data_IF_964662510417
#
_entry.id   IF_964662510417
#
_cell.length_a   1.000
_cell.length_b   1.000
_cell.length_c   1.000
_cell.angle_alpha   90.00
_cell.angle_beta   90.00
_cell.angle_gamma   90.00
#
_symmetry.space_group_name_H-M   'P 1'
#
loop_
_entity.id
_entity.type
_entity.pdbx_description
1 polymer ?
#
# COMPACT_ATOMS: atom_id res chain seq x y z
N UNK A 1 16.00 22.43 21.60
CA UNK A 1 14.80 22.13 21.51
C UNK A 1 15.14 20.59 21.18
N UNK A 2 14.00 19.83 22.33
CA UNK A 2 13.87 18.38 22.41
C UNK A 2 12.73 18.30 21.63
N UNK A 3 12.93 16.63 20.82
CA UNK A 3 11.97 16.42 20.18
C UNK A 3 10.69 15.34 21.10
N UNK A 4 9.52 15.78 21.48
CA UNK A 4 8.42 15.15 21.75
C UNK A 4 8.61 13.97 21.78
N UNK A 5 7.87 12.77 22.70
CA UNK A 5 7.37 11.40 22.54
C UNK A 5 6.52 10.92 21.65
N UNK A 6 5.69 12.37 21.20
CA UNK A 6 4.51 12.22 20.13
C UNK A 6 5.42 12.70 19.05
N UNK A 7 5.86 13.54 18.90
CA UNK A 7 6.81 13.81 17.90
C UNK A 7 7.79 12.31 17.33
N UNK A 8 7.95 11.33 17.97
CA UNK A 8 8.74 10.59 18.16
C UNK A 8 8.60 9.44 17.59
N UNK A 9 7.15 9.46 18.45
CA UNK A 9 6.03 8.26 17.82
C UNK A 9 5.73 8.51 16.44
N UNK A 10 5.29 9.74 16.01
CA UNK A 10 5.11 10.07 14.12
C UNK A 10 6.27 9.61 13.20
N UNK A 11 7.76 9.92 13.86
CA UNK A 11 8.27 9.44 13.34
C UNK A 11 8.72 8.25 13.15
N UNK A 12 8.46 7.15 14.13
CA UNK A 12 8.59 5.42 14.14
C UNK A 12 7.11 5.36 13.47
N UNK A 13 6.53 5.59 13.32
CA UNK A 13 5.14 5.20 12.65
C UNK A 13 5.16 5.50 11.24
N UNK A 14 6.12 6.76 10.64
CA UNK A 14 6.25 6.88 9.53
C UNK A 14 7.45 6.16 8.68
N UNK A 15 8.20 5.77 9.66
CA UNK A 15 9.37 4.38 9.19
C UNK A 15 8.87 3.47 8.97
N UNK A 16 7.76 3.18 9.78
CA UNK A 16 7.25 1.65 9.56
C UNK A 16 6.41 1.65 8.18
N UNK A 17 5.54 2.56 8.76
CA UNK A 17 5.02 2.27 6.63
C UNK A 17 5.76 2.22 5.91
N UNK A 18 7.25 3.24 5.85
CA UNK A 18 7.85 3.51 4.31
C UNK A 18 8.44 2.67 4.06
N UNK A 19 9.40 1.75 5.23
CA UNK A 19 10.23 0.36 4.96
C UNK A 19 9.45 -0.86 4.90
N UNK A 20 9.08 -1.60 6.19
CA UNK A 20 8.31 -2.67 6.82
C UNK A 20 7.05 -2.69 5.93
N UNK A 21 6.22 -1.75 6.06
CA UNK A 21 4.84 -2.56 5.54
C UNK A 21 4.95 -2.20 4.23
N UNK A 22 5.52 -1.33 3.87
CA UNK A 22 5.86 -0.81 1.91
C UNK A 22 6.57 -2.16 1.59
N UNK A 23 7.30 -2.69 2.29
CA UNK A 23 8.65 -4.57 1.80
C UNK A 23 7.55 -5.21 1.47
N UNK A 24 6.58 -5.71 2.82
CA UNK A 24 5.79 -7.04 3.20
C UNK A 24 4.87 -6.53 1.76
N UNK A 25 4.01 -5.94 1.77
CA UNK A 25 2.99 -5.42 0.58
C UNK A 25 3.96 -5.71 -1.04
N UNK A 26 5.13 -5.40 -0.85
CA UNK A 26 5.73 -5.39 -2.22
C UNK A 26 6.07 -7.35 -3.06
N UNK A 27 6.78 -7.84 -1.14
CA UNK A 27 6.91 -8.83 -1.30
C UNK A 27 5.46 -10.24 -1.54
N UNK A 28 4.52 -9.81 -1.36
CA UNK A 28 3.60 -9.94 -1.54
C UNK A 28 3.36 -10.16 -2.96
N UNK A 29 2.86 -8.59 -3.35
CA UNK A 29 2.79 -8.12 -4.67
C UNK A 29 3.96 -9.44 -5.94
N UNK A 30 5.10 -9.01 -5.33
CA UNK A 30 6.25 -10.16 -6.95
C UNK A 30 5.20 -11.43 -6.69
N UNK A 31 5.25 -11.94 -5.51
CA UNK A 31 4.74 -13.38 -5.64
C UNK A 31 3.44 -13.67 -6.06
N UNK A 32 2.23 -12.46 -6.16
CA UNK A 32 1.32 -12.51 -6.87
C UNK A 32 1.47 -12.43 -8.48
N UNK A 33 2.15 -11.37 -8.73
CA UNK A 33 2.50 -11.17 -10.37
C UNK A 33 4.20 -10.95 -10.19
N UNK A 34 4.80 -12.48 -10.46
CA UNK A 34 6.08 -12.24 -10.76
C UNK A 34 6.67 -11.64 -11.78
N UNK A 35 8.03 -10.61 -11.49
CA UNK A 35 8.62 -9.84 -11.97
C UNK A 35 9.04 -10.14 -13.21
N UNK A 36 9.07 -11.30 -14.00
CA UNK A 36 9.41 -12.16 -14.94
C UNK A 36 7.50 -12.39 -16.56
N UNK A 37 6.74 -11.88 -16.07
CA UNK A 37 5.34 -11.88 -16.08
C UNK A 37 5.08 -10.58 -16.18
N UNK A 38 5.17 -9.67 -15.14
CA UNK A 38 4.49 -8.81 -14.79
C UNK A 38 4.31 -7.54 -15.96
N UNK A 39 5.25 -7.79 -16.94
CA UNK A 39 4.68 -6.58 -17.98
C UNK A 39 3.55 -7.07 -19.18
N UNK A 40 3.27 -8.47 -19.16
CA UNK A 40 2.51 -9.16 -20.20
C UNK A 40 1.43 -8.70 -19.35
N UNK A 41 0.86 -8.95 -17.98
CA UNK A 41 -0.07 -8.55 -16.58
C UNK A 41 -0.49 -7.39 -17.03
N UNK A 42 0.01 -6.84 -17.01
CA UNK A 42 0.50 -5.07 -17.21
C UNK A 42 -0.70 -4.84 -18.25
N UNK A 43 -0.04 -4.98 -19.52
CA UNK A 43 -0.65 -4.93 -20.76
C UNK A 43 -2.06 -5.46 -20.84
N UNK A 44 -2.23 -6.60 -20.39
CA UNK A 44 -3.26 -7.28 -20.55
C UNK A 44 -4.84 -6.70 -19.38
N UNK A 45 -3.49 -5.18 -18.83
CA UNK A 45 -4.86 -4.75 -17.53
C UNK A 45 -4.77 -3.66 -18.00
N UNK A 46 -4.31 -2.93 -18.84
CA UNK A 46 -4.19 -1.54 -19.62
C UNK A 46 -5.47 -1.10 -19.74
N UNK A 47 -6.56 -1.47 -20.14
CA UNK A 47 -7.52 -0.86 -20.12
C UNK A 47 -8.21 -0.65 -19.00
N UNK A 48 -8.66 -1.79 -18.13
CA UNK A 48 -8.96 -1.57 -16.61
C UNK A 48 -8.38 -0.28 -15.90
N UNK A 49 -6.59 -0.81 -15.92
CA UNK A 49 -5.93 0.41 -15.19
C UNK A 49 -6.41 1.81 -15.36
N UNK A 50 -6.74 2.05 -16.53
CA UNK A 50 -6.80 3.33 -17.54
C UNK A 50 -8.23 3.57 -17.27
N UNK A 51 -9.04 2.88 -17.22
CA UNK A 51 -10.29 3.44 -16.57
C UNK A 51 -10.48 4.12 -15.16
N UNK A 52 -9.34 3.35 -14.29
CA UNK A 52 -9.72 3.88 -12.43
C UNK A 52 -9.34 5.35 -12.76
N UNK A 53 -10.72 5.63 -11.95
CA UNK A 53 -11.03 7.46 -11.77
C UNK A 53 -9.82 7.87 -10.75
N UNK A 54 -8.62 6.86 -10.17
CA UNK A 54 -7.76 7.52 -9.27
C UNK A 54 -6.52 7.24 -9.62
N UNK A 55 -6.64 6.50 -10.74
CA UNK A 55 -4.72 5.90 -11.59
C UNK A 55 -4.51 7.29 -11.70
N UNK A 56 -3.39 7.94 -11.80
CA UNK A 56 -3.14 9.68 -12.13
C UNK A 56 -2.51 9.13 -13.43
N UNK A 57 -1.83 10.22 -14.17
CA UNK A 57 -1.17 10.47 -15.61
C UNK A 57 0.48 9.84 -14.79
N UNK A 58 0.86 10.33 -13.89
CA UNK A 58 1.89 9.77 -13.48
C UNK A 58 2.31 8.35 -13.05
N UNK A 59 1.35 8.12 -12.64
CA UNK A 59 1.34 6.17 -12.00
C UNK A 59 1.05 5.56 -13.36
N UNK A 60 -0.12 6.20 -14.70
CA UNK A 60 0.11 5.31 -15.89
C UNK A 60 1.28 5.28 -16.61
N UNK A 61 2.23 6.42 -16.91
CA UNK A 61 3.60 6.83 -17.21
C UNK A 61 4.77 5.30 -16.40
N UNK A 62 4.56 5.38 -15.06
CA UNK A 62 5.40 4.31 -14.04
C UNK A 62 5.14 2.80 -14.88
N UNK A 63 3.87 2.61 -15.16
CA UNK A 63 2.53 1.21 -15.66
C UNK A 63 3.33 0.98 -16.81
N UNK A 64 3.58 1.94 -17.60
CA UNK A 64 3.35 1.99 -19.32
C UNK A 64 4.26 2.90 -19.91
N UNK A 65 5.68 3.09 -19.36
CA UNK A 65 7.08 4.06 -19.92
C UNK A 65 7.10 3.28 -21.69
N UNK A 66 7.04 4.79 -22.43
CA UNK A 66 7.82 4.79 -23.41
C UNK A 66 8.65 4.31 -23.63
N UNK A 67 9.77 4.08 -23.07
CA UNK A 67 11.07 3.42 -23.42
C UNK A 67 10.76 1.70 -23.19
N UNK A 68 11.68 0.93 -24.03
CA UNK A 68 11.71 -0.37 -23.71
C UNK A 68 12.03 -0.79 -22.15
N UNK A 69 12.33 -0.18 -21.34
CA UNK A 69 12.79 -0.53 -19.86
C UNK A 69 11.68 -1.66 -19.38
N UNK A 70 12.21 -2.40 -18.67
CA UNK A 70 11.48 -3.68 -17.84
C UNK A 70 11.02 -2.87 -16.88
N UNK A 71 9.27 -2.56 -16.57
CA UNK A 71 8.62 -2.13 -15.62
C UNK A 71 9.00 -3.23 -14.29
N UNK A 72 9.22 -2.75 -13.13
CA UNK A 72 9.27 -3.58 -12.28
C UNK A 72 8.52 -2.83 -10.98
N UNK A 73 8.02 -3.70 -9.85
CA UNK A 73 7.61 -3.62 -8.54
C UNK A 73 8.36 -2.42 -7.59
N UNK A 74 9.41 -2.53 -8.15
CA UNK A 74 10.81 -1.08 -7.13
C UNK A 74 10.43 0.25 -7.15
N UNK A 75 9.86 0.29 -8.48
CA UNK A 75 9.72 1.60 -8.87
C UNK A 75 8.02 2.00 -8.38
N UNK A 76 7.22 1.02 -7.85
CA UNK A 76 5.59 1.07 -7.29
C UNK A 76 5.50 1.81 -5.76
N UNK A 77 5.09 2.99 -5.29
CA UNK A 77 4.54 2.86 -4.18
C UNK A 77 3.49 1.71 -3.48
N UNK A 78 3.12 1.85 -2.32
CA UNK A 78 2.03 0.93 -1.89
C UNK A 78 1.34 1.35 -2.24
N UNK A 79 0.59 2.49 -2.53
CA UNK A 79 -0.83 2.32 -2.90
C UNK A 79 -1.27 2.38 -4.40
N UNK A 80 0.09 2.35 -5.22
CA UNK A 80 -0.46 2.42 -6.30
C UNK A 80 0.23 0.48 -6.48
N UNK A 81 0.65 -0.34 -5.53
CA UNK A 81 0.79 -1.88 -5.47
C UNK A 81 -0.37 -2.55 -5.25
N UNK A 82 -0.89 -1.23 -4.22
CA UNK A 82 -2.43 -2.25 -3.57
C UNK A 82 -3.54 -1.68 -4.51
N UNK A 83 -3.27 -0.89 -5.38
CA UNK A 83 -4.76 -0.65 -6.54
C UNK A 83 -3.96 -1.81 -7.75
N UNK A 84 -2.93 -2.24 -8.02
CA UNK A 84 -2.59 -3.37 -8.79
C UNK A 84 -3.55 -4.86 -8.54
N UNK A 85 -3.20 -5.17 -7.01
CA UNK A 85 -3.47 -6.42 -6.68
C UNK A 85 -5.39 -6.27 -6.50
N UNK A 86 -5.77 -5.06 -6.50
CA UNK A 86 -7.29 -5.48 -6.85
C UNK A 86 -7.79 -5.22 -8.32
N UNK A 87 -7.32 -4.75 -9.04
CA UNK A 87 -7.74 -4.75 -10.02
C UNK A 87 -6.94 -5.54 -11.53
N UNK A 88 -5.87 -6.10 -11.32
CA UNK A 88 -4.92 -6.78 -12.04
C UNK A 88 -5.27 -8.47 -11.78
N UNK A 89 -5.98 -9.06 -12.32
CA UNK A 89 -5.88 -10.10 -12.12
C UNK A 89 -6.78 -10.67 -10.64
N UNK A 90 -7.53 -9.85 -10.06
CA UNK A 90 -7.89 -9.70 -8.85
C UNK A 90 -8.05 -10.97 -7.75
N UNK A 91 -7.22 -11.27 -6.91
CA UNK A 91 -6.75 -12.77 -5.92
C UNK A 91 -7.60 -12.78 -4.83
N UNK A 92 -7.48 -11.56 -4.48
CA UNK A 92 -7.87 -11.13 -3.19
C UNK A 92 -9.33 -10.44 -3.17
N UNK A 93 -10.27 -10.55 -2.37
CA UNK A 93 -11.80 -10.10 -1.96
C UNK A 93 -11.57 -8.72 -1.05
N UNK A 94 -12.35 -7.73 -1.61
CA UNK A 94 -12.40 -6.24 -0.42
C UNK A 94 -13.05 -7.53 1.08
N UNK A 95 -12.17 -6.36 2.09
CA UNK A 95 -12.63 -6.56 3.17
C UNK A 95 -14.38 -6.23 3.28
N UNK A 96 -14.84 -6.75 4.07
CA UNK A 96 -16.32 -5.98 3.98
C UNK A 96 -16.64 -4.14 4.12
N UNK A 97 -15.39 -3.62 5.05
CA UNK A 97 -15.35 -2.12 5.23
C UNK A 97 -15.09 -1.57 3.70
N UNK A 98 -14.98 -2.87 2.90
CA UNK A 98 -13.90 -2.09 1.62
C UNK A 98 -12.72 -1.37 1.72
N UNK A 99 -12.16 -1.43 0.33
CA UNK A 99 -10.71 -0.87 0.04
C UNK A 99 -10.21 0.46 1.01
N UNK A 100 -10.64 1.03 1.05
CA UNK A 100 -10.26 2.38 1.46
C UNK A 100 -11.18 2.93 2.86
N UNK A 101 -11.43 2.06 3.74
CA UNK A 101 -12.04 2.36 5.36
C UNK A 101 -11.13 1.03 5.99
N UNK A 102 -10.79 1.43 7.03
CA UNK A 102 -9.97 0.07 7.98
C UNK A 102 -10.75 -0.88 8.38
N UNK A 103 -10.27 -1.92 8.14
CA UNK A 103 -11.11 -3.10 7.99
C UNK A 103 -11.48 -3.37 9.64
N UNK A 104 -11.86 -4.67 10.40
CA UNK A 104 -11.81 -5.07 11.35
C UNK A 104 -10.52 -5.33 11.83
N UNK A 105 -10.46 -5.12 13.21
CA UNK A 105 -8.73 -5.31 13.67
C UNK A 105 -8.68 -7.62 14.10
N UNK A 106 -10.19 -8.56 13.54
CA UNK A 106 -10.04 -9.26 13.83
C UNK A 106 -10.22 -10.02 12.46
N UNK A 107 -10.42 -9.18 11.27
CA UNK A 107 -10.12 -9.52 9.69
C UNK A 107 -8.72 -10.08 9.48
N UNK A 108 -8.27 -11.07 9.36
CA UNK A 108 -6.95 -11.57 8.89
C UNK A 108 -6.88 -12.27 7.66
N UNK A 109 -7.86 -11.52 7.05
CA UNK A 109 -8.27 -11.82 5.25
C UNK A 109 -6.51 -11.22 4.75
N UNK A 110 -6.24 -11.39 3.55
CA UNK A 110 -4.68 -10.58 2.54
C UNK A 110 -5.84 -9.25 2.15
N UNK A 111 -6.84 -9.47 2.09
CA UNK A 111 -7.39 -8.21 1.63
C UNK A 111 -7.82 -7.15 2.85
N UNK A 112 -7.82 -7.39 3.59
CA UNK A 112 -8.38 -6.64 5.17
C UNK A 112 -6.73 -6.21 5.77
N UNK A 113 -5.68 -6.91 4.95
CA UNK A 113 -3.97 -6.70 5.64
C UNK A 113 -3.68 -5.70 4.64
N UNK A 114 -3.67 -6.22 3.22
CA UNK A 114 -3.40 -4.80 2.23
C UNK A 114 -4.19 -3.66 2.64
N UNK A 115 -5.75 -3.50 2.71
CA UNK A 115 -6.10 -2.14 2.86
C UNK A 115 -5.97 -1.89 4.74
N UNK A 116 -5.49 -1.99 5.37
CA UNK A 116 -4.82 -1.95 6.67
C UNK A 116 -3.57 -1.09 6.57
N UNK A 117 -2.49 -1.63 5.74
CA UNK A 117 -1.52 -1.40 5.54
C UNK A 117 -1.91 -0.14 4.78
N UNK A 118 -2.46 0.42 3.78
CA UNK A 118 -2.93 1.56 2.79
C UNK A 118 -4.09 2.97 3.98
N UNK A 119 -4.13 1.97 4.76
CA UNK A 119 -5.54 3.24 5.62
C UNK A 119 -4.17 4.26 6.22
N UNK A 120 -3.70 3.68 6.64
CA UNK A 120 -2.58 3.49 8.01
C UNK A 120 -1.73 4.68 7.53
N UNK A 121 -1.22 4.12 5.77
CA UNK A 121 0.06 4.86 5.52
C UNK A 121 -0.95 5.92 4.95
N UNK A 122 -1.71 6.50 4.66
CA UNK A 122 -2.89 7.13 3.80
C UNK A 122 -2.94 8.59 5.10
N UNK A 123 -3.54 8.14 6.33
CA UNK A 123 -3.56 8.49 7.44
C UNK A 123 -2.30 9.24 7.86
N UNK A 124 -1.52 8.50 7.82
CA UNK A 124 0.29 9.44 8.14
C UNK A 124 0.68 10.50 7.38
N UNK A 125 0.56 10.03 5.92
CA UNK A 125 0.52 11.47 5.21
C UNK A 125 -0.40 12.59 5.61
N UNK A 126 -1.15 12.89 5.95
CA UNK A 126 -2.65 13.62 6.23
C UNK A 126 -2.37 14.04 7.63
N UNK A 127 -1.62 13.36 8.52
CA UNK A 127 -0.92 14.25 9.61
C UNK A 127 -0.25 15.48 9.73
N UNK A 128 -0.91 16.70 9.86
CA UNK A 128 -0.12 18.18 9.17
C UNK A 128 0.65 18.49 10.73
N UNK A 129 0.52 18.43 11.37
CA UNK A 129 1.43 18.69 12.65
C UNK A 129 2.67 17.88 13.08
N UNK A 130 2.68 16.71 12.76
CA UNK A 130 3.79 15.52 12.63
C UNK A 130 4.24 14.82 14.18
N UNK A 131 2.85 15.01 14.71
CA UNK A 131 2.21 14.81 16.25
C UNK A 131 1.73 13.31 16.13
N UNK A 132 1.93 12.49 16.89
CA UNK A 132 1.01 10.76 16.96
C UNK A 132 1.28 10.72 18.11
N UNK A 133 -0.16 10.59 19.29
CA UNK A 133 -0.68 10.32 20.26
C UNK A 133 -0.24 8.50 20.65
N UNK A 134 0.57 8.57 22.04
CA UNK A 134 1.16 7.34 22.39
C UNK A 134 0.12 6.51 21.80
N UNK A 135 -1.41 6.17 22.54
CA UNK A 135 -2.96 5.45 22.49
C UNK A 135 -3.06 5.24 20.77
N UNK A 136 -2.79 6.54 20.05
CA UNK A 136 -2.80 6.10 18.43
C UNK A 136 -1.49 5.25 18.06
N UNK A 137 -0.14 5.67 18.05
CA UNK A 137 0.57 4.51 17.89
C UNK A 137 0.90 3.62 18.36
N UNK A 138 0.30 2.95 19.50
CA UNK A 138 0.26 1.78 19.77
C UNK A 138 -0.97 1.01 19.07
N UNK A 139 -1.80 1.74 18.85
CA UNK A 139 -2.85 0.70 18.17
C UNK A 139 -2.36 0.52 16.77
N UNK A 140 -2.04 1.56 15.60
CA UNK A 140 -0.97 1.57 14.77
C UNK A 140 -0.63 0.66 14.20
N UNK A 141 0.82 0.24 15.53
CA UNK A 141 1.73 -0.70 15.52
C UNK A 141 1.55 -1.80 15.63
N UNK A 142 0.64 -2.20 16.42
CA UNK A 142 -0.51 -3.60 16.69
C UNK A 142 -1.09 -4.29 15.61
N UNK A 143 -1.76 -3.03 15.27
CA UNK A 143 -2.48 -3.34 13.72
C UNK A 143 -1.42 -3.83 12.32
N UNK A 144 -0.46 -3.08 12.47
CA UNK A 144 0.31 -3.44 11.34
C UNK A 144 1.45 -4.96 11.96
N UNK A 145 1.90 -4.80 13.22
CA UNK A 145 2.55 -6.25 13.48
C UNK A 145 1.86 -7.41 13.27
N UNK A 146 0.03 -7.36 13.50
CA UNK A 146 -0.73 -8.15 13.30
C UNK A 146 -0.98 -8.74 11.84
N UNK A 147 -0.23 -7.70 10.99
CA UNK A 147 -0.33 -8.12 9.48
C UNK A 147 0.16 -9.45 9.14
N UNK A 148 -0.08 -10.38 8.14
CA UNK A 148 0.26 -11.71 7.73
C UNK A 148 0.87 -11.91 6.15
N UNK A 149 0.61 -10.20 5.21
CA UNK A 149 0.91 -10.90 4.21
C UNK A 149 2.45 -10.79 4.01
#
# INVERSE_FOLDING_TARGET
MGVTEEELNFLRFYFLNLKIASKAVRVYFDYVHPPAGLGAELANSYVTLKGLRFMTKLQLNILYPSSSQKVTSADFDTTLIVCLLRNMAPRESAPVTGWDNLPHPGDTSTGADLARVKWYRNQSVHSKDGILSSTYFNQCWGDLEGVSI
#
